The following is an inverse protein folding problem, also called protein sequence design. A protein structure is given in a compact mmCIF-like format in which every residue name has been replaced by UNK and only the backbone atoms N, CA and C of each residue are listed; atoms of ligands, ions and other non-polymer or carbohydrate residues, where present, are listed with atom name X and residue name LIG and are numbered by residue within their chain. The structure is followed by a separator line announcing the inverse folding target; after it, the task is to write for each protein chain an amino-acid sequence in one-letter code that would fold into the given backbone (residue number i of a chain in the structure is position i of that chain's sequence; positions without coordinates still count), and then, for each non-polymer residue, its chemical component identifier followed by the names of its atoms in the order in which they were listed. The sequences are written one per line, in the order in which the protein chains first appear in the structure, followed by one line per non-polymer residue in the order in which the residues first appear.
data_IF_987160372630
#
_entry.id   IF_987160372630
#
_cell.length_a   1.000
_cell.length_b   1.000
_cell.length_c   1.000
_cell.angle_alpha   90.00
_cell.angle_beta   90.00
_cell.angle_gamma   90.00
#
_symmetry.space_group_name_H-M   'P 1'
#
loop_
_entity.id
_entity.type
_entity.pdbx_description
1 polymer ?
#
# COMPACT_ATOMS: atom_id res chain seq x y z
N UNK A 1 -70.87 19.49 -8.92
CA UNK A 1 -70.18 19.86 -10.43
C UNK A 1 -69.11 20.68 -9.53
N UNK A 2 -67.83 19.37 -8.92
CA UNK A 2 -66.86 19.48 -8.76
C UNK A 2 -65.71 20.01 -9.82
N UNK A 3 -65.59 21.61 -9.74
CA UNK A 3 -64.58 22.42 -10.88
C UNK A 3 -63.11 21.55 -9.62
N UNK A 4 -62.17 20.45 -11.40
CA UNK A 4 -60.91 20.20 -10.83
C UNK A 4 -60.11 21.34 -11.09
N UNK A 5 -59.70 22.59 -10.56
CA UNK A 5 -58.70 22.93 -10.60
C UNK A 5 -57.59 22.44 -11.22
N UNK A 6 -56.95 22.48 -12.49
CA UNK A 6 -55.47 21.93 -12.88
C UNK A 6 -54.57 23.05 -12.58
N UNK A 7 -54.15 22.91 -11.40
CA UNK A 7 -52.59 23.30 -11.06
C UNK A 7 -51.56 23.12 -11.85
N UNK A 8 -51.06 23.78 -12.14
CA UNK A 8 -50.28 24.37 -13.74
C UNK A 8 -48.69 23.54 -12.35
N UNK A 9 -48.72 22.65 -12.50
CA UNK A 9 -47.55 22.11 -12.03
C UNK A 9 -46.26 22.46 -13.03
N UNK A 10 -44.99 23.07 -12.42
CA UNK A 10 -43.97 23.26 -13.67
C UNK A 10 -43.26 21.38 -13.86
N UNK A 11 -43.46 20.87 -14.95
CA UNK A 11 -42.69 20.46 -15.42
C UNK A 11 -41.80 20.74 -16.03
N UNK A 12 -40.69 19.79 -15.65
CA UNK A 12 -38.93 19.95 -16.48
C UNK A 12 -39.09 19.62 -17.95
N UNK A 13 -38.24 20.32 -18.79
CA UNK A 13 -38.05 20.45 -20.04
C UNK A 13 -36.88 19.33 -20.05
N UNK A 14 -37.28 18.76 -21.65
CA UNK A 14 -36.01 17.80 -21.77
C UNK A 14 -34.28 18.60 -21.69
N UNK A 15 -34.50 19.32 -22.35
CA UNK A 15 -33.55 20.08 -22.02
C UNK A 15 -32.62 20.63 -20.92
N UNK A 16 -33.18 20.61 -19.67
CA UNK A 16 -32.59 21.37 -18.87
C UNK A 16 -32.11 20.13 -17.68
N UNK A 17 -32.98 18.61 -18.24
CA UNK A 17 -32.45 17.66 -17.99
C UNK A 17 -31.37 17.28 -18.61
N UNK A 18 -30.79 17.16 -19.75
CA UNK A 18 -29.60 17.21 -20.70
C UNK A 18 -28.44 17.91 -20.10
N UNK A 19 -29.27 19.13 -19.78
CA UNK A 19 -27.43 20.24 -19.51
C UNK A 19 -27.18 19.44 -18.17
N UNK A 20 -27.89 19.20 -17.51
CA UNK A 20 -28.05 18.53 -16.13
C UNK A 20 -26.91 17.72 -16.02
N UNK A 21 -27.15 16.59 -16.47
CA UNK A 21 -26.59 15.35 -16.51
C UNK A 21 -25.08 15.69 -17.71
N UNK A 22 -25.08 16.40 -18.35
CA UNK A 22 -23.78 16.98 -18.96
C UNK A 22 -22.89 18.22 -17.98
N UNK A 23 -23.18 18.61 -17.37
CA UNK A 23 -22.53 19.21 -16.30
C UNK A 23 -21.98 18.21 -14.68
N UNK A 24 -22.97 17.48 -14.82
CA UNK A 24 -22.63 16.81 -13.84
C UNK A 24 -21.50 15.35 -14.25
N UNK A 25 -21.84 15.31 -15.39
CA UNK A 25 -20.55 14.22 -16.00
C UNK A 25 -19.45 14.53 -16.24
N UNK A 26 -19.08 15.96 -16.74
CA UNK A 26 -17.94 16.46 -16.72
C UNK A 26 -17.36 16.78 -15.15
N UNK A 27 -18.06 17.42 -13.93
CA UNK A 27 -17.58 17.59 -12.94
C UNK A 27 -17.18 15.91 -12.16
N UNK A 28 -17.65 14.72 -12.69
CA UNK A 28 -17.78 13.99 -11.81
C UNK A 28 -16.04 13.46 -12.43
N UNK A 29 -15.95 13.34 -13.43
CA UNK A 29 -14.94 13.03 -14.44
C UNK A 29 -13.45 13.39 -13.77
N UNK A 30 -13.65 15.15 -13.45
CA UNK A 30 -12.79 15.24 -12.82
C UNK A 30 -12.59 15.18 -11.66
N UNK A 31 -13.23 15.16 -10.53
CA UNK A 31 -13.65 14.58 -8.98
C UNK A 31 -12.81 12.82 -8.95
N UNK A 32 -13.02 12.03 -9.85
CA UNK A 32 -12.88 10.51 -9.89
C UNK A 32 -11.35 10.71 -9.94
N UNK A 33 -10.88 11.22 -11.55
CA UNK A 33 -9.54 11.02 -11.11
C UNK A 33 -8.35 11.71 -9.79
N UNK A 34 -8.73 12.84 -9.15
CA UNK A 34 -8.49 13.71 -7.99
C UNK A 34 -8.46 12.43 -6.76
N UNK A 35 -9.50 11.88 -6.67
CA UNK A 35 -9.79 10.73 -5.33
C UNK A 35 -8.89 9.74 -5.38
N UNK A 36 -8.52 9.52 -6.79
CA UNK A 36 -7.65 7.97 -6.66
C UNK A 36 -6.29 8.46 -6.50
N UNK A 37 -5.35 9.91 -6.92
CA UNK A 37 -4.63 10.40 -6.31
C UNK A 37 -4.20 10.54 -5.05
N UNK A 38 -5.54 11.12 -4.11
CA UNK A 38 -5.35 11.09 -2.93
C UNK A 38 -5.41 9.90 -2.27
N UNK A 39 -6.04 8.97 -2.57
CA UNK A 39 -6.29 7.28 -2.10
C UNK A 39 -5.10 7.01 -2.35
N UNK A 40 -4.03 6.67 -3.31
CA UNK A 40 -2.46 6.45 -3.44
C UNK A 40 -2.05 6.84 -2.32
N UNK A 41 -1.56 8.46 -2.21
CA UNK A 41 -0.99 9.07 -1.10
C UNK A 41 -1.35 8.19 0.50
N UNK A 42 -2.30 8.26 0.64
CA UNK A 42 -2.83 7.80 2.08
C UNK A 42 -2.36 6.02 1.90
N UNK A 43 -2.26 5.49 0.89
CA UNK A 43 -1.64 4.20 1.19
C UNK A 43 -0.09 4.04 1.43
N UNK A 44 0.31 5.32 0.72
CA UNK A 44 1.31 5.39 1.21
C UNK A 44 1.64 5.73 2.26
N UNK A 45 1.30 6.54 3.23
CA UNK A 45 1.43 7.21 4.55
C UNK A 45 1.41 6.09 5.18
N UNK A 46 0.03 5.19 5.00
CA UNK A 46 -0.27 4.05 5.97
C UNK A 46 1.00 3.15 6.06
N UNK A 47 1.44 2.79 4.58
CA UNK A 47 2.62 2.16 4.50
C UNK A 47 3.65 2.48 5.56
N UNK A 48 4.12 3.59 5.41
CA UNK A 48 4.89 3.53 5.91
C UNK A 48 5.09 4.18 7.26
N UNK A 49 3.75 4.20 8.22
CA UNK A 49 3.59 3.90 9.18
C UNK A 49 3.53 2.48 10.13
N UNK A 50 3.45 1.74 8.90
CA UNK A 50 3.09 0.27 9.73
C UNK A 50 4.22 -0.11 9.75
N UNK A 51 5.59 0.18 8.37
CA UNK A 51 6.58 0.25 8.55
C UNK A 51 7.25 0.43 9.35
N UNK A 52 7.44 1.82 9.98
CA UNK A 52 7.80 2.05 11.60
C UNK A 52 7.45 1.09 12.75
N UNK A 53 5.77 0.55 12.39
CA UNK A 53 5.66 -0.04 13.84
C UNK A 53 6.03 -0.86 13.92
N UNK A 54 6.28 -2.20 12.79
CA UNK A 54 7.79 -3.13 12.70
C UNK A 54 8.65 -2.99 13.20
N UNK A 55 9.23 -1.77 12.41
CA UNK A 55 10.44 -1.61 13.27
C UNK A 55 10.53 -1.52 14.99
N UNK A 56 9.63 -0.79 15.31
CA UNK A 56 9.92 -0.75 17.08
C UNK A 56 9.26 -2.44 16.92
N UNK A 57 8.56 -2.92 16.68
CA UNK A 57 8.43 -4.60 16.59
C UNK A 57 9.58 -5.57 16.69
N UNK A 58 10.23 -5.40 15.90
CA UNK A 58 10.99 -6.06 15.36
C UNK A 58 12.62 -5.78 16.52
N UNK A 59 12.75 -4.51 17.21
CA UNK A 59 13.33 -3.76 17.98
C UNK A 59 13.32 -4.15 19.05
N UNK A 60 12.06 -4.57 19.55
CA UNK A 60 11.80 -5.09 20.81
C UNK A 60 12.10 -6.89 20.78
N UNK A 61 11.91 -7.18 19.84
CA UNK A 61 11.93 -8.80 19.61
C UNK A 61 13.88 -8.75 19.74
N UNK A 62 14.60 -8.29 18.90
CA UNK A 62 16.08 -8.18 19.17
C UNK A 62 16.31 -8.41 20.34
N UNK A 63 16.18 -7.07 21.08
CA UNK A 63 16.27 -6.99 22.75
C UNK A 63 15.70 -8.03 23.31
N UNK A 64 15.25 -8.88 22.91
CA UNK A 64 14.43 -10.21 23.63
C UNK A 64 15.14 -11.26 23.74
N UNK A 65 15.42 -11.43 22.37
CA UNK A 65 16.00 -13.29 21.59
C UNK A 65 16.99 -12.53 21.17
N UNK A 66 17.89 -11.73 21.17
CA UNK A 66 19.37 -11.20 20.92
C UNK A 66 19.42 -11.45 19.59
N UNK A 67 18.41 -12.06 18.90
CA UNK A 67 18.51 -12.42 17.40
C UNK A 67 17.33 -11.89 16.49
N UNK A 68 17.13 -11.41 15.25
CA UNK A 68 16.24 -11.21 14.56
C UNK A 68 15.50 -12.41 14.43
N UNK A 69 13.97 -12.52 14.29
CA UNK A 69 13.53 -13.11 13.73
C UNK A 69 13.73 -13.92 12.25
N UNK A 70 13.33 -15.75 12.54
CA UNK A 70 14.03 -15.88 11.11
C UNK A 70 13.22 -16.31 10.08
N UNK A 71 13.42 -16.31 9.00
CA UNK A 71 12.95 -16.02 7.86
C UNK A 71 12.08 -17.40 7.38
N UNK A 72 10.48 -16.58 7.31
CA UNK A 72 9.78 -17.50 6.86
C UNK A 72 8.46 -16.76 5.62
N UNK A 73 8.11 -17.76 4.85
CA UNK A 73 7.99 -17.42 3.18
C UNK A 73 5.80 -16.58 3.68
N UNK A 74 5.92 -15.31 3.62
CA UNK A 74 4.94 -14.71 3.57
C UNK A 74 3.84 -14.92 4.54
N UNK A 75 4.73 -15.25 5.78
CA UNK A 75 4.39 -15.10 7.27
C UNK A 75 4.21 -14.79 8.24
N UNK A 76 3.91 -14.95 9.75
CA UNK A 76 4.85 -14.43 10.79
C UNK A 76 5.68 -15.31 11.64
N UNK A 77 7.18 -14.74 11.76
CA UNK A 77 8.14 -15.64 12.24
C UNK A 77 7.62 -15.84 13.48
N UNK A 78 7.42 -16.96 14.11
CA UNK A 78 6.76 -17.45 15.25
C UNK A 78 7.44 -16.52 16.50
N UNK A 79 6.85 -16.05 17.63
CA UNK A 79 7.21 -15.53 18.43
C UNK A 79 7.51 -13.91 18.16
N UNK A 80 7.34 -13.53 16.86
CA UNK A 80 6.62 -11.86 17.19
C UNK A 80 5.80 -11.64 17.30
N UNK A 81 4.27 -12.45 17.32
CA UNK A 81 2.79 -12.69 17.27
C UNK A 81 2.84 -10.87 18.48
N UNK A 82 3.58 -11.37 19.98
CA UNK A 82 3.51 -10.45 21.24
C UNK A 82 3.79 -9.08 20.91
N UNK A 83 4.40 -8.95 19.45
CA UNK A 83 4.76 -7.74 19.20
C UNK A 83 4.20 -6.81 18.35
N UNK A 84 3.33 -7.19 17.53
CA UNK A 84 2.19 -6.68 16.60
C UNK A 84 1.10 -6.60 16.78
N UNK A 85 0.42 -5.53 16.71
CA UNK A 85 -0.72 -4.30 17.08
C UNK A 85 -2.39 -5.54 17.08
N UNK A 86 -2.15 -5.67 15.62
CA UNK A 86 -3.08 -6.72 15.11
C UNK A 86 -3.12 -7.92 15.60
N UNK A 87 -3.41 -7.96 16.98
CA UNK A 87 -3.29 -9.38 17.83
C UNK A 87 -2.55 -10.46 16.72
N UNK A 88 -1.37 -10.00 17.02
CA UNK A 88 -0.13 -10.90 16.28
C UNK A 88 -0.40 -11.04 14.86
N UNK A 89 -1.16 -10.76 14.06
CA UNK A 89 -1.08 -10.80 12.50
C UNK A 89 -0.67 -9.59 11.93
N UNK A 90 0.40 -10.08 10.79
CA UNK A 90 0.42 -8.69 9.69
C UNK A 90 -1.20 -8.25 9.61
N UNK A 91 -0.99 -6.67 9.19
CA UNK A 91 -2.16 -6.14 9.22
C UNK A 91 -2.76 -5.62 7.40
N UNK A 92 -3.52 -5.47 7.23
CA UNK A 92 -4.06 -5.88 5.72
C UNK A 92 -3.19 -4.79 5.24
N UNK A 93 -2.51 -5.29 3.71
CA UNK A 93 -2.17 -4.54 3.54
C UNK A 93 -2.54 -3.17 2.56
N UNK A 94 -1.53 -1.95 2.86
CA UNK A 94 -2.31 -0.42 2.52
C UNK A 94 -3.04 -0.52 1.12
N UNK A 95 -2.55 -1.10 0.19
CA UNK A 95 -2.60 -1.50 -1.50
C UNK A 95 -3.80 -2.71 -1.34
N UNK A 96 -4.55 -2.50 -2.29
CA UNK A 96 -5.66 -3.22 -2.76
C UNK A 96 -5.03 -4.64 -3.30
N UNK A 97 -4.83 -5.62 -2.18
CA UNK A 97 -4.05 -7.01 -2.38
C UNK A 97 -2.86 -7.12 -2.46
N UNK A 98 -1.97 -6.04 -1.55
CA UNK A 98 -0.49 -6.12 -0.98
C UNK A 98 -0.46 -6.80 0.14
N UNK A 99 0.72 -7.62 0.41
CA UNK A 99 1.23 -8.52 1.61
C UNK A 99 2.49 -8.01 1.94
N UNK A 100 2.61 -8.08 3.51
CA UNK A 100 3.57 -8.02 4.16
C UNK A 100 4.64 -9.28 4.05
N UNK A 101 5.58 -9.54 3.62
CA UNK A 101 6.91 -10.22 3.63
C UNK A 101 8.03 -10.04 4.49
N UNK A 102 8.43 -10.93 5.22
CA UNK A 102 9.66 -10.71 6.28
C UNK A 102 10.28 -11.67 5.51
N UNK A 103 11.61 -11.10 4.86
CA UNK A 103 12.69 -11.28 4.86
C UNK A 103 14.20 -11.59 5.66
N UNK A 104 14.61 -12.71 6.33
CA UNK A 104 15.86 -13.10 6.73
C UNK A 104 16.92 -13.84 6.59
N UNK A 105 17.94 -13.07 5.32
CA UNK A 105 18.04 -13.89 4.42
C UNK A 105 19.70 -14.17 4.84
N UNK A 106 20.24 -15.14 4.88
CA UNK A 106 21.58 -15.22 4.88
C UNK A 106 22.31 -15.79 3.68
N UNK A 107 23.99 -16.10 3.74
CA UNK A 107 24.52 -16.73 2.31
C UNK A 107 25.40 -15.56 2.36
N UNK A 108 25.79 -15.34 1.21
CA UNK A 108 26.93 -14.70 0.62
C UNK A 108 26.75 -13.36 0.70
N UNK A 109 25.92 -12.72 0.85
CA UNK A 109 25.09 -11.41 0.57
C UNK A 109 23.88 -11.26 1.77
N UNK A 110 23.97 -10.92 2.77
CA UNK A 110 22.84 -11.02 4.05
C UNK A 110 22.34 -9.68 4.10
N UNK A 111 20.86 -10.22 4.06
CA UNK A 111 20.14 -8.66 4.06
C UNK A 111 18.32 -9.17 5.05
N UNK A 112 18.24 -7.91 5.53
CA UNK A 112 17.26 -8.36 6.78
C UNK A 112 16.40 -7.46 6.56
N UNK A 113 15.47 -7.35 6.10
CA UNK A 113 14.28 -6.69 5.54
C UNK A 113 12.69 -6.84 5.89
N UNK A 114 11.84 -5.91 5.78
CA UNK A 114 10.52 -5.81 5.34
C UNK A 114 9.46 -5.24 4.46
N UNK A 115 9.37 -6.08 3.27
CA UNK A 115 9.02 -5.75 2.29
C UNK A 115 7.07 -6.17 2.32
N UNK A 116 6.50 -4.73 1.91
CA UNK A 116 4.98 -4.54 1.04
C UNK A 116 5.39 -5.32 -0.45
N UNK A 117 4.51 -6.62 -0.66
CA UNK A 117 4.57 -7.04 -2.39
C UNK A 117 3.18 -6.32 -2.66
N UNK A 118 3.18 -6.30 -3.95
CA UNK A 118 2.10 -5.57 -4.60
C UNK A 118 1.33 -6.69 -5.65
N UNK A 119 1.62 -7.99 -5.22
CA UNK A 119 1.39 -9.00 -5.89
C UNK A 119 0.96 -10.38 -5.60
N UNK A 120 0.08 -11.27 -5.44
CA UNK A 120 -0.05 -12.21 -4.70
C UNK A 120 0.82 -13.09 -4.93
N UNK A 121 0.72 -14.29 -3.82
CA UNK A 121 1.87 -15.43 -3.71
C UNK A 121 2.23 -16.00 -5.23
N UNK A 122 1.75 -16.04 -6.45
CA UNK A 122 1.51 -16.05 -7.42
C UNK A 122 2.25 -15.76 -8.34
N UNK A 123 2.25 -14.15 -7.88
CA UNK A 123 2.63 -13.35 -8.79
C UNK A 123 1.63 -12.52 -10.52
N UNK A 124 0.55 -13.05 -9.94
CA UNK A 124 -0.62 -13.30 -11.13
C UNK A 124 -1.32 -12.21 -11.34
N UNK A 125 -1.51 -11.64 -9.89
CA UNK A 125 -2.33 -10.10 -9.92
C UNK A 125 -1.87 -9.21 -8.92
N UNK A 126 -1.15 -8.44 -9.50
CA UNK A 126 -0.35 -7.23 -9.10
C UNK A 126 -0.81 -5.87 -9.25
N UNK A 127 -1.07 -5.25 -7.99
CA UNK A 127 -1.77 -3.99 -8.33
C UNK A 127 -0.54 -2.37 -7.73
N UNK A 128 0.23 -2.05 -8.78
CA UNK A 128 1.47 -1.26 -8.11
C UNK A 128 0.65 0.28 -8.04
N UNK A 129 1.20 0.86 -7.22
CA UNK A 129 0.91 2.47 -7.07
C UNK A 129 1.57 3.06 -8.32
N UNK A 130 0.40 4.36 -8.17
CA UNK A 130 0.82 5.14 -9.37
C UNK A 130 1.62 6.38 -9.16
N UNK A 131 2.18 6.31 -8.04
CA UNK A 131 3.03 7.51 -7.69
C UNK A 131 4.43 6.93 -8.28
N UNK A 132 5.28 8.09 -8.55
CA UNK A 132 6.49 8.25 -9.50
C UNK A 132 7.48 7.61 -9.00
N UNK A 133 7.52 7.18 -8.25
CA UNK A 133 8.42 6.45 -7.42
C UNK A 133 8.21 4.95 -7.87
N UNK A 134 7.35 4.30 -8.34
CA UNK A 134 6.34 2.78 -8.59
C UNK A 134 6.31 2.81 -10.09
N UNK A 135 6.80 4.00 -10.98
CA UNK A 135 7.02 3.64 -12.67
C UNK A 135 7.00 2.87 -13.18
N UNK A 136 8.43 2.16 -13.12
CA UNK A 136 8.74 0.98 -13.17
C UNK A 136 8.57 -0.21 -12.38
N UNK A 137 7.55 -0.49 -11.94
CA UNK A 137 7.81 -1.62 -10.58
C UNK A 137 6.82 -2.88 -11.64
N UNK A 138 7.59 -4.44 -11.24
CA UNK A 138 6.98 -5.34 -11.91
C UNK A 138 6.81 -5.94 -11.01
N UNK A 139 6.50 -7.55 -11.09
CA UNK A 139 6.34 -8.44 -10.46
C UNK A 139 7.20 -8.63 -8.81
N UNK A 140 8.21 -8.16 -9.45
CA UNK A 140 10.02 -8.56 -8.35
C UNK A 140 9.82 -6.97 -7.23
N UNK A 141 8.99 -6.00 -7.84
CA UNK A 141 8.96 -5.07 -7.19
C UNK A 141 8.81 -4.83 -6.09
N UNK A 142 9.10 -3.85 -5.23
CA UNK A 142 8.70 -3.87 -3.37
C UNK A 142 8.58 -3.03 -2.95
N UNK A 143 7.90 -2.10 -2.09
CA UNK A 143 8.21 -1.14 -1.35
C UNK A 143 9.27 -2.09 0.13
N UNK A 144 10.28 -1.55 0.91
CA UNK A 144 10.78 -2.39 1.34
C UNK A 144 11.37 -0.80 2.95
N UNK A 145 11.36 -1.73 4.12
CA UNK A 145 12.33 -1.65 5.04
C UNK A 145 13.92 -2.21 5.31
N UNK A 146 14.75 -1.38 5.74
CA UNK A 146 15.89 -2.22 5.32
C UNK A 146 16.26 -2.02 6.78
N UNK A 147 16.70 -3.24 7.85
CA UNK A 147 17.14 -3.63 8.86
C UNK A 147 18.71 -3.72 8.98
N UNK A 148 19.43 -4.55 8.31
CA UNK A 148 20.77 -4.88 7.98
C UNK A 148 20.97 -5.57 6.25
N UNK A 149 22.21 -4.44 6.15
CA UNK A 149 22.52 -5.78 4.80
C UNK A 149 22.40 -4.80 3.35
N UNK A 150 22.42 -5.85 2.87
CA UNK A 150 21.71 -5.06 1.00
C UNK A 150 20.37 -5.25 0.78
N UNK A 151 19.80 -4.53 1.23
CA UNK A 151 18.14 -4.98 1.03
C UNK A 151 17.88 -4.19 -0.71
N UNK A 152 16.56 -4.94 -0.84
CA UNK A 152 16.46 -5.16 -2.40
C UNK A 152 15.05 -5.75 -2.26
N UNK A 153 14.68 -4.86 -3.85
CA UNK A 153 13.06 -5.12 -3.70
C UNK A 153 13.19 -7.17 -3.91
N UNK A 154 13.23 -8.05 -4.33
CA UNK A 154 13.33 -9.47 -4.58
C UNK A 154 14.47 -10.11 -4.32
N UNK A 155 14.50 -11.18 -3.62
CA UNK A 155 15.60 -12.00 -3.51
C UNK A 155 16.29 -12.69 -4.95
N UNK A 156 15.63 -13.05 -5.61
CA UNK A 156 15.97 -13.33 -7.02
C UNK A 156 16.52 -12.42 -8.06
N UNK A 157 15.97 -10.90 -7.58
CA UNK A 157 16.33 -9.63 -8.06
C UNK A 157 18.04 -8.65 -7.80
N UNK A 158 18.81 -8.30 -8.54
CA UNK A 158 19.77 -7.14 -8.26
C UNK A 158 19.22 -6.29 -7.43
N UNK A 159 20.41 -5.83 -6.83
CA UNK A 159 19.97 -4.46 -5.47
C UNK A 159 19.47 -3.26 -6.18
N UNK A 160 19.78 -2.98 -7.59
CA UNK A 160 19.16 -1.94 -8.12
C UNK A 160 18.08 -1.98 -9.37
N UNK A 161 17.50 -3.25 -8.84
CA UNK A 161 16.28 -3.42 -9.73
C UNK A 161 15.38 -2.68 -8.35
N UNK A 162 13.83 -2.46 -9.82
CA UNK A 162 13.20 -1.07 -9.42
C UNK A 162 11.93 -1.36 -8.01
N UNK A 163 12.45 -0.90 -6.54
CA UNK A 163 12.04 -0.91 -5.44
C UNK A 163 11.74 0.33 -4.95
N UNK A 164 11.26 -0.09 -3.56
CA UNK A 164 10.87 1.48 -2.82
C UNK A 164 11.61 1.09 -1.45
N UNK A 165 12.90 1.64 -1.19
CA UNK A 165 13.23 1.69 0.61
C UNK A 165 12.55 3.01 0.93
N UNK A 166 12.19 2.58 1.99
CA UNK A 166 11.52 3.40 2.60
C UNK A 166 12.38 4.21 4.00
N UNK A 167 13.32 3.34 4.06
CA UNK A 167 14.43 4.19 5.12
C UNK A 167 16.06 4.36 4.74
N UNK A 168 15.96 3.42 3.94
CA UNK A 168 17.31 3.87 3.05
C UNK A 168 17.77 5.53 2.54
N UNK A 169 16.54 6.35 2.81
CA UNK A 169 16.57 8.24 2.09
C UNK A 169 16.48 8.89 3.40
N UNK A 170 16.87 8.18 4.89
CA UNK A 170 16.27 9.17 5.88
C UNK A 170 17.76 9.56 6.68
N UNK A 171 18.73 9.67 5.92
CA UNK A 171 20.11 10.43 6.04
C UNK A 171 20.10 12.14 5.44
N UNK A 172 18.17 12.65 5.78
CA UNK A 172 18.26 14.07 5.93
C UNK A 172 17.18 13.89 6.74
N UNK A 173 17.33 14.53 7.79
CA UNK A 173 16.29 15.40 8.67
C UNK A 173 15.00 15.60 8.38
N UNK A 174 14.06 15.59 9.39
CA UNK A 174 13.34 16.11 9.96
C UNK A 174 12.94 16.01 11.74
#
# INVERSE_FOLDING_TARGET
MNSLSIQNKRAFTLIELLVVVAVVSVLATLLYTGITAAQNKAYTARAVKEFRSFAQAMTVYLLKNDTYPPDVNRDIPAGLEPYLANNGNWPDGPYPGSVYDWDNIGGADPYIQISLRFCDINGNNCRFPIESWAQDFDKNSAMYWCFEGTCRSHSSQPVDHPGYCVNCGLETGL
#
